data_IF_440821886864
#
_entry.id   IF_440821886864
#
_cell.length_a   1.000
_cell.length_b   1.000
_cell.length_c   1.000
_cell.angle_alpha   90.00
_cell.angle_beta   90.00
_cell.angle_gamma   90.00
#
_symmetry.space_group_name_H-M   'P 1'
#
loop_
_entity.id
_entity.type
_entity.pdbx_description
1 polymer ?
#
# COMPACT_ATOMS: atom_id res chain seq x y z
N UNK A 1 -13.20 12.21 -2.62
CA UNK A 1 -13.43 11.84 -3.92
C UNK A 1 -13.58 10.40 -4.21
N UNK A 2 -12.77 9.60 -4.23
CA UNK A 2 -12.92 8.04 -4.57
C UNK A 2 -14.49 7.89 -3.67
N UNK A 3 -15.09 7.47 -2.45
CA UNK A 3 -16.29 7.38 -2.29
C UNK A 3 -17.03 8.40 -2.57
N UNK A 4 -17.09 9.34 -3.09
CA UNK A 4 -17.90 10.32 -3.98
C UNK A 4 -18.13 9.40 -4.85
N UNK A 5 -17.72 9.17 -5.72
CA UNK A 5 -18.10 8.40 -6.86
C UNK A 5 -19.21 6.73 -6.72
N UNK A 6 -19.05 6.63 -5.43
CA UNK A 6 -20.03 5.53 -5.34
C UNK A 6 -21.08 6.38 -4.32
N UNK A 7 -21.49 7.27 -4.27
CA UNK A 7 -22.77 8.14 -3.46
C UNK A 7 -22.08 8.74 -2.00
N UNK A 8 -20.98 8.18 -1.59
CA UNK A 8 -20.76 8.16 0.08
C UNK A 8 -19.63 9.59 -0.16
N UNK A 9 -19.97 10.22 1.07
CA UNK A 9 -18.62 11.30 1.45
C UNK A 9 -17.04 10.95 2.47
N UNK A 10 -17.36 9.76 2.97
CA UNK A 10 -16.79 8.82 3.80
C UNK A 10 -16.57 7.84 3.64
N UNK A 11 -15.42 7.13 3.82
CA UNK A 11 -15.15 5.70 4.35
C UNK A 11 -15.80 4.90 5.02
N UNK A 12 -16.27 5.36 6.15
CA UNK A 12 -17.03 4.45 6.74
C UNK A 12 -18.34 4.26 6.31
N UNK A 13 -19.05 5.15 5.49
CA UNK A 13 -20.55 4.49 5.23
C UNK A 13 -20.07 3.79 3.79
N UNK A 14 -19.42 3.63 3.21
CA UNK A 14 -18.82 3.15 2.26
C UNK A 14 -18.51 1.43 2.79
N UNK A 15 -17.73 1.44 3.59
CA UNK A 15 -17.21 0.09 4.41
C UNK A 15 -18.59 -0.61 4.99
N UNK A 16 -19.40 -0.11 5.87
CA UNK A 16 -20.34 -0.60 6.34
C UNK A 16 -21.68 -1.42 5.35
N UNK A 17 -21.67 -1.16 4.01
CA UNK A 17 -22.10 -1.88 2.49
C UNK A 17 -21.26 -2.90 2.43
N UNK A 18 -19.64 -3.17 2.40
CA UNK A 18 -19.05 -4.24 2.32
C UNK A 18 -18.46 -5.25 2.69
N UNK A 19 -18.67 -4.44 4.12
CA UNK A 19 -17.69 -5.84 5.21
C UNK A 19 -18.17 -7.01 5.70
N UNK A 20 -19.64 -7.30 5.18
CA UNK A 20 -20.27 -8.58 5.66
C UNK A 20 -20.32 -9.40 4.56
N UNK A 21 -19.98 -9.01 3.33
CA UNK A 21 -19.90 -9.60 1.94
C UNK A 21 -18.97 -10.65 2.03
N UNK A 22 -19.75 -12.17 0.93
CA UNK A 22 -18.81 -13.15 0.79
C UNK A 22 -17.30 -12.42 0.09
N UNK A 23 -16.33 -13.26 0.17
CA UNK A 23 -15.10 -12.76 -0.83
C UNK A 23 -14.75 -13.72 -2.13
N UNK A 24 -15.87 -14.47 -2.06
CA UNK A 24 -15.64 -15.90 -3.06
C UNK A 24 -16.67 -14.91 -4.39
N UNK A 25 -16.17 -15.65 -5.61
CA UNK A 25 -17.00 -14.78 -6.75
C UNK A 25 -18.62 -15.37 -6.39
N UNK A 26 -19.94 -14.77 -7.07
CA UNK A 26 -21.05 -14.75 -7.18
C UNK A 26 -21.28 -16.22 -8.15
N UNK A 27 -22.39 -16.68 -8.53
CA UNK A 27 -22.45 -17.99 -9.51
C UNK A 27 -22.53 -17.45 -10.86
N UNK A 28 -22.69 -16.08 -10.88
CA UNK A 28 -22.05 -15.05 -12.20
C UNK A 28 -20.94 -14.42 -12.62
N UNK A 29 -20.15 -15.03 -11.81
CA UNK A 29 -18.62 -14.69 -11.78
C UNK A 29 -18.25 -13.43 -11.54
N UNK A 30 -19.17 -12.40 -11.18
CA UNK A 30 -18.59 -10.93 -10.61
C UNK A 30 -18.68 -11.41 -9.18
N UNK A 31 -17.78 -10.09 -8.54
CA UNK A 31 -17.65 -10.61 -7.02
C UNK A 31 -19.38 -9.87 -6.58
N UNK A 32 -19.30 -10.47 -4.90
CA UNK A 32 -20.26 -9.75 -4.33
C UNK A 32 -20.26 -7.88 -4.14
N UNK A 33 -19.14 -7.88 -3.95
CA UNK A 33 -18.71 -6.24 -4.23
C UNK A 33 -19.39 -5.66 -5.36
N UNK A 34 -18.81 -6.12 -6.67
CA UNK A 34 -19.71 -5.57 -7.80
C UNK A 34 -21.01 -5.18 -7.84
N UNK A 35 -21.92 -6.50 -7.18
CA UNK A 35 -23.51 -6.41 -7.19
C UNK A 35 -24.07 -5.39 -6.38
N UNK A 36 -23.08 -5.25 -5.06
CA UNK A 36 -23.69 -3.99 -4.11
C UNK A 36 -23.10 -2.79 -4.38
N UNK A 37 -22.03 -2.47 -5.11
CA UNK A 37 -21.69 -1.42 -5.23
C UNK A 37 -22.25 -0.74 -7.08
N UNK A 38 -23.02 -1.62 -7.96
CA UNK A 38 -23.62 -1.47 -8.96
C UNK A 38 -24.94 -0.95 -8.51
N UNK A 39 -25.27 -1.51 -7.12
CA UNK A 39 -26.80 -0.84 -6.79
C UNK A 39 -27.06 0.28 -5.45
N UNK A 40 -25.61 1.03 -5.69
CA UNK A 40 -25.39 1.86 -4.90
C UNK A 40 -26.50 3.06 -5.61
N UNK A 41 -27.28 3.93 -4.80
CA UNK A 41 -27.82 5.29 -5.08
C UNK A 41 -26.69 6.58 -5.09
N UNK A 42 -26.80 7.06 -6.11
CA UNK A 42 -25.42 8.14 -6.41
C UNK A 42 -23.98 7.68 -6.99
N UNK A 43 -24.62 6.17 -7.41
CA UNK A 43 -22.69 5.72 -8.36
C UNK A 43 -22.75 6.85 -9.41
N UNK A 44 -21.85 7.31 -9.68
CA UNK A 44 -21.17 8.27 -10.97
C UNK A 44 -20.56 7.71 -11.96
N UNK A 45 -20.10 6.29 -11.51
CA UNK A 45 -19.01 5.16 -12.23
C UNK A 45 -20.67 4.17 -13.47
N UNK A 46 -20.30 4.19 -14.49
CA UNK A 46 -21.41 3.30 -15.39
C UNK A 46 -21.60 2.23 -14.73
N UNK A 47 -22.46 1.31 -14.78
CA UNK A 47 -21.83 0.22 -14.67
C UNK A 47 -21.17 -1.44 -15.15
N UNK A 48 -21.24 -0.54 -16.27
CA UNK A 48 -20.79 -1.44 -17.52
C UNK A 48 -18.98 -1.01 -17.22
N UNK A 49 -18.84 -0.13 -16.95
CA UNK A 49 -17.35 0.37 -16.36
C UNK A 49 -16.72 -0.34 -15.54
N UNK A 50 -17.55 -0.10 -13.85
CA UNK A 50 -17.84 -0.95 -12.86
C UNK A 50 -17.62 -2.46 -13.14
N UNK A 51 -17.99 -3.10 -13.95
CA UNK A 51 -18.24 -4.30 -14.04
C UNK A 51 -16.58 -5.15 -14.89
N UNK A 52 -16.52 -4.15 -16.12
CA UNK A 52 -15.15 -3.68 -16.44
C UNK A 52 -13.68 -3.58 -15.34
N UNK A 53 -13.83 -3.73 -14.09
CA UNK A 53 -12.84 -2.96 -13.65
C UNK A 53 -12.65 -4.52 -12.61
N UNK A 54 -14.25 -4.84 -11.71
CA UNK A 54 -14.33 -6.35 -11.26
C UNK A 54 -13.86 -7.62 -12.41
N UNK A 55 -14.12 -7.73 -13.31
CA UNK A 55 -13.87 -8.72 -13.87
C UNK A 55 -12.06 -8.64 -14.07
N UNK A 56 -11.53 -7.12 -14.07
CA UNK A 56 -9.84 -7.10 -14.40
C UNK A 56 -9.11 -7.24 -13.14
N UNK A 57 -10.01 -7.04 -11.94
CA UNK A 57 -9.51 -7.10 -10.68
C UNK A 57 -9.06 -8.67 -10.68
N UNK A 58 -10.45 -9.98 -10.94
CA UNK A 58 -10.45 -11.24 -10.69
C UNK A 58 -9.06 -11.46 -11.55
N UNK A 59 -8.92 -11.34 -12.67
CA UNK A 59 -7.20 -11.49 -13.71
C UNK A 59 -6.27 -11.39 -12.58
N UNK A 60 -6.37 -10.71 -11.41
CA UNK A 60 -5.10 -10.39 -10.88
C UNK A 60 -5.24 -11.22 -10.16
N UNK A 61 -6.50 -11.60 -8.95
CA UNK A 61 -6.65 -12.44 -8.57
C UNK A 61 -6.17 -13.55 -8.77
N UNK A 62 -6.50 -14.22 -10.09
CA UNK A 62 -6.40 -15.55 -10.79
C UNK A 62 -4.82 -15.54 -10.43
N UNK A 63 -3.91 -15.07 -11.33
CA UNK A 63 -2.80 -14.24 -11.14
C UNK A 63 -1.98 -14.69 -10.36
N UNK A 64 -1.90 -13.70 -9.24
CA UNK A 64 -1.79 -13.73 -7.70
C UNK A 64 -2.03 -15.43 -7.35
N UNK A 65 -2.97 -15.64 -7.16
CA UNK A 65 -3.12 -17.23 -7.04
C UNK A 65 -2.05 -18.42 -7.81
N UNK A 66 -1.84 -18.34 -8.86
CA UNK A 66 -1.45 -19.22 -9.32
C UNK A 66 -0.19 -20.40 -8.86
N UNK A 67 0.51 -19.71 -8.13
CA UNK A 67 1.70 -20.19 -7.27
C UNK A 67 1.53 -20.38 -5.63
N UNK A 68 -0.10 -19.98 -5.60
CA UNK A 68 -0.40 -19.88 -4.07
C UNK A 68 -1.27 -20.76 -3.93
N UNK A 69 -0.92 -21.37 -2.33
CA UNK A 69 -1.95 -22.40 -1.55
C UNK A 69 -1.83 -22.26 -0.06
N UNK A 70 -3.06 -22.06 0.44
CA UNK A 70 -4.20 -21.55 0.04
C UNK A 70 -4.67 -20.75 -1.11
N UNK A 71 -5.05 -20.68 -1.71
CA UNK A 71 -5.80 -19.46 -3.09
C UNK A 71 -6.00 -18.00 -1.67
N UNK A 72 -5.85 -16.93 -2.11
CA UNK A 72 -6.24 -15.82 -1.47
C UNK A 72 -7.46 -15.15 -2.36
N UNK A 73 -8.10 -15.20 -1.28
CA UNK A 73 -9.48 -14.13 -1.91
C UNK A 73 -9.35 -12.74 -1.25
N UNK A 74 -9.43 -11.20 -1.98
CA UNK A 74 -9.23 -10.36 -1.78
C UNK A 74 -10.88 -9.76 -0.55
N UNK A 75 -9.95 -9.36 0.73
CA UNK A 75 -11.39 -8.92 1.92
C UNK A 75 -11.59 -7.34 1.05
N UNK A 76 -13.08 -6.96 1.48
CA UNK A 76 -13.43 -6.26 1.10
C UNK A 76 -12.22 -4.63 0.80
N UNK A 77 -11.55 -4.67 1.93
CA UNK A 77 -10.40 -3.17 1.57
C UNK A 77 -9.62 -3.30 0.89
N UNK A 78 -9.17 -4.74 0.78
CA UNK A 78 -8.49 -5.40 -0.35
C UNK A 78 -8.61 -4.86 -1.74
N UNK A 79 -9.97 -5.24 -2.02
CA UNK A 79 -10.74 -5.20 -3.20
C UNK A 79 -11.08 -3.44 -3.38
N UNK A 80 -11.39 -2.93 -2.55
CA UNK A 80 -11.30 -1.49 -2.97
C UNK A 80 -10.31 -0.72 -2.73
N UNK A 81 -9.15 -0.75 -2.44
CA UNK A 81 -8.09 -0.60 -2.39
C UNK A 81 -7.39 -0.63 -3.52
N UNK A 82 -7.69 -1.93 -4.52
CA UNK A 82 -7.33 -2.31 -5.67
C UNK A 82 -8.63 -1.79 -6.97
N UNK A 83 -9.89 -1.64 -6.68
CA UNK A 83 -10.55 -1.08 -7.23
C UNK A 83 -10.33 0.56 -7.44
N UNK A 84 -10.39 1.44 -6.26
CA UNK A 84 -9.33 2.64 -6.34
C UNK A 84 -8.08 2.85 -7.21
N UNK A 85 -7.79 2.11 -7.58
CA UNK A 85 -6.65 1.84 -8.26
C UNK A 85 -6.67 1.77 -9.60
N UNK A 86 -7.69 0.68 -10.36
CA UNK A 86 -8.47 0.65 -11.77
C UNK A 86 -8.74 1.80 -11.94
N UNK A 87 -9.80 2.53 -10.75
CA UNK A 87 -10.48 3.53 -11.47
C UNK A 87 -9.43 5.16 -11.84
N UNK A 88 -8.66 5.19 -10.91
CA UNK A 88 -7.11 6.21 -10.95
C UNK A 88 -6.76 5.73 -12.21
N UNK A 89 -5.86 4.63 -12.24
CA UNK A 89 -5.70 4.38 -13.51
C UNK A 89 -5.41 4.83 -15.02
N UNK A 90 -6.95 3.88 -14.98
CA UNK A 90 -7.71 4.17 -15.87
C UNK A 90 -7.72 5.75 -16.39
N UNK A 91 -8.24 6.96 -15.45
CA UNK A 91 -8.27 7.71 -15.83
C UNK A 91 -7.11 8.60 -16.12
N UNK A 92 -5.82 8.28 -15.13
CA UNK A 92 -4.61 8.69 -15.83
C UNK A 92 -3.93 8.34 -16.92
N UNK A 93 -4.57 7.42 -17.69
CA UNK A 93 -3.71 6.96 -18.95
C UNK A 93 -4.75 7.48 -19.98
N UNK A 94 -6.51 7.66 -19.65
CA UNK A 94 -7.26 7.44 -20.95
C UNK A 94 -7.66 9.71 -20.87
N UNK A 95 -7.96 10.19 -19.78
CA UNK A 95 -8.48 11.41 -19.45
C UNK A 95 -7.74 12.36 -18.13
N UNK A 96 -6.44 12.15 -18.51
CA UNK A 96 -5.80 13.38 -17.45
C UNK A 96 -5.81 14.59 -17.12
N UNK A 97 -6.38 15.16 -18.04
CA UNK A 97 -6.68 16.32 -17.53
C UNK A 97 -8.38 16.60 -17.15
N UNK A 98 -9.00 15.98 -17.32
CA UNK A 98 -10.37 15.82 -16.80
C UNK A 98 -10.08 15.51 -15.40
N UNK A 99 -9.41 14.67 -15.34
CA UNK A 99 -8.55 13.55 -13.41
C UNK A 99 -8.53 15.06 -12.99
N UNK A 100 -7.66 15.85 -13.60
CA UNK A 100 -6.73 16.95 -12.46
C UNK A 100 -8.13 17.98 -12.26
N UNK A 101 -9.19 18.06 -13.29
CA UNK A 101 -9.88 19.25 -13.17
C UNK A 101 -10.81 18.91 -12.03
N UNK A 102 -11.54 17.55 -11.92
CA UNK A 102 -12.52 17.16 -11.31
C UNK A 102 -12.12 16.93 -9.37
N UNK A 103 -10.39 16.73 -9.65
CA UNK A 103 -10.05 16.85 -8.07
C UNK A 103 -9.97 18.07 -7.42
N UNK A 104 -9.86 19.15 -8.67
CA UNK A 104 -9.53 20.33 -8.06
C UNK A 104 -11.35 20.81 -8.01
N UNK A 105 -12.06 20.35 -8.49
CA UNK A 105 -13.68 21.17 -8.57
C UNK A 105 -14.00 20.22 -6.99
N UNK A 106 -13.57 19.29 -6.49
CA UNK A 106 -13.17 18.66 -5.03
C UNK A 106 -12.76 19.21 -3.92
N UNK A 107 -11.52 19.39 -4.40
CA UNK A 107 -10.64 20.26 -3.98
C UNK A 107 -11.23 21.73 -3.33
N UNK A 108 -11.88 22.50 -4.38
CA UNK A 108 -12.74 24.18 -4.44
C UNK A 108 -13.90 23.65 -3.13
N UNK A 109 -14.83 22.36 -3.65
CA UNK A 109 -15.73 21.61 -2.87
C UNK A 109 -15.36 22.23 -1.10
N UNK A 110 -14.14 21.40 -0.65
CA UNK A 110 -13.94 20.61 0.32
C UNK A 110 -13.10 22.20 1.08
N UNK A 111 -12.51 22.96 0.69
CA UNK A 111 -12.02 24.19 0.87
C UNK A 111 -13.33 25.41 1.54
N UNK A 112 -14.70 25.29 0.82
CA UNK A 112 -15.61 25.96 1.21
C UNK A 112 -16.67 25.60 2.31
N UNK A 113 -16.04 24.14 2.82
CA UNK A 113 -16.64 23.52 3.89
C UNK A 113 -15.66 24.32 4.91
N UNK A 114 -14.32 24.33 4.92
CA UNK A 114 -13.78 25.42 6.11
C UNK A 114 -13.64 26.74 6.55
N UNK A 115 -13.62 26.92 7.35
CA UNK A 115 -13.40 28.61 8.01
C UNK A 115 -12.83 28.94 7.13
N UNK A 116 -12.63 30.31 7.59
CA UNK A 116 -12.56 31.33 6.90
C UNK A 116 -10.53 31.68 7.02
N UNK A 117 -10.56 31.46 8.57
CA UNK A 117 -9.12 31.09 8.56
C UNK A 117 -8.26 29.88 8.87
N UNK A 118 -8.95 28.86 8.24
CA UNK A 118 -7.94 27.33 8.49
C UNK A 118 -7.15 27.60 7.02
N UNK A 119 -6.49 26.83 6.83
CA UNK A 119 -5.31 26.54 5.73
C UNK A 119 -6.38 25.84 4.79
N UNK A 120 -6.17 26.25 3.42
CA UNK A 120 -7.00 25.72 2.45
C UNK A 120 -6.12 24.81 1.65
N UNK A 121 -6.70 23.36 1.29
CA UNK A 121 -5.67 22.72 0.51
C UNK A 121 -5.78 23.22 -0.83
N UNK A 122 -4.68 22.74 -1.27
CA UNK A 122 -3.73 23.45 -2.75
C UNK A 122 -4.21 22.47 -3.78
N UNK A 123 -4.41 22.97 -5.28
CA UNK A 123 -5.03 22.22 -6.37
C UNK A 123 -3.84 21.05 -6.66
N UNK A 124 -4.14 20.32 -7.06
CA UNK A 124 -3.84 19.37 -7.90
C UNK A 124 -2.55 20.00 -8.73
N UNK A 125 -1.98 19.58 -9.44
CA UNK A 125 -0.99 19.63 -10.88
C UNK A 125 -0.52 18.18 -11.08
N UNK A 126 -0.05 18.70 -12.35
CA UNK A 126 0.79 17.18 -13.07
C UNK A 126 1.10 16.13 -12.35
N UNK A 127 2.31 16.72 -11.63
CA UNK A 127 3.20 16.22 -11.06
C UNK A 127 3.07 15.65 -9.78
N UNK A 128 1.25 16.11 -9.20
CA UNK A 128 0.81 15.53 -8.31
C UNK A 128 0.50 13.98 -8.17
N UNK A 129 -0.21 13.70 -9.62
CA UNK A 129 -0.84 12.49 -10.24
C UNK A 129 0.34 11.42 -10.66
N UNK A 130 1.77 11.63 -10.43
CA UNK A 130 2.55 10.60 -10.23
C UNK A 130 2.78 9.55 -8.99
N UNK A 131 2.24 9.89 -8.25
CA UNK A 131 2.50 9.63 -6.59
C UNK A 131 0.99 8.52 -6.55
N UNK A 132 1.05 7.66 -5.89
CA UNK A 132 0.29 6.91 -5.39
C UNK A 132 0.67 6.29 -3.64
N UNK A 133 -0.23 6.52 -2.80
CA UNK A 133 0.09 5.85 -1.50
C UNK A 133 -1.12 5.44 -0.63
N UNK A 134 -0.86 3.77 -0.41
CA UNK A 134 -1.54 3.10 0.78
C UNK A 134 -1.39 3.40 1.89
N UNK A 135 -2.14 4.01 2.70
CA UNK A 135 -1.90 4.18 3.96
C UNK A 135 -2.78 2.83 4.63
N UNK A 136 -2.11 2.00 5.18
CA UNK A 136 -3.01 0.69 5.44
C UNK A 136 -1.65 -0.81 6.65
N UNK A 137 -2.86 -0.71 7.92
CA UNK A 137 -2.45 -1.55 8.99
C UNK A 137 -1.12 -2.77 8.48
N UNK A 138 -0.01 -3.20 9.60
CA UNK A 138 0.55 -3.91 9.27
C UNK A 138 -0.50 -5.43 9.24
N UNK A 139 0.27 -6.52 8.44
CA UNK A 139 -0.88 -7.30 7.88
C UNK A 139 -2.33 -7.28 7.23
N UNK A 140 -2.53 -5.82 6.54
CA UNK A 140 -3.82 -5.91 5.64
C UNK A 140 -3.62 -6.32 4.60
N UNK A 141 -2.43 -7.10 4.29
CA UNK A 141 -1.73 -7.83 2.86
C UNK A 141 -1.37 -6.82 1.68
N UNK A 142 -0.65 -5.21 1.99
CA UNK A 142 -0.04 -4.66 1.05
C UNK A 142 0.73 -5.13 0.38
N UNK A 143 1.66 -6.26 0.45
CA UNK A 143 2.07 -6.77 -0.28
C UNK A 143 1.47 -7.38 -2.02
N UNK A 144 0.41 -7.87 -0.99
CA UNK A 144 -0.76 -8.49 -2.45
C UNK A 144 -1.14 -7.07 -3.16
N UNK A 145 -1.57 -5.96 -2.56
CA UNK A 145 -2.44 -4.60 -3.17
C UNK A 145 -0.98 -4.43 -4.26
N UNK A 146 0.29 -4.39 -3.64
CA UNK A 146 1.57 -4.06 -4.42
C UNK A 146 1.66 -4.80 -5.77
N UNK A 147 1.46 -6.32 -5.54
CA UNK A 147 1.87 -7.04 -6.71
C UNK A 147 0.52 -7.02 -7.98
N UNK A 148 -0.77 -6.96 -7.47
CA UNK A 148 -1.81 -6.45 -8.14
C UNK A 148 -1.44 -5.14 -9.07
N UNK A 149 -0.88 -3.77 -8.25
CA UNK A 149 -0.62 -2.46 -8.55
C UNK A 149 0.21 -2.52 -9.73
N UNK A 150 1.51 -3.44 -9.44
CA UNK A 150 2.27 -3.65 -10.72
C UNK A 150 1.33 -3.99 -12.30
N UNK A 151 0.63 -5.01 -12.25
CA UNK A 151 -0.28 -5.58 -13.30
C UNK A 151 -1.00 -4.44 -13.68
N UNK A 152 -1.81 -3.74 -12.68
CA UNK A 152 -2.77 -2.32 -13.03
C UNK A 152 -2.20 -1.43 -13.76
N UNK A 153 -0.77 -0.96 -13.12
CA UNK A 153 0.20 0.04 -14.05
C UNK A 153 0.29 -0.41 -15.29
N UNK A 154 0.88 -1.73 -15.53
CA UNK A 154 1.15 -2.25 -16.85
C UNK A 154 0.15 -2.20 -17.89
N UNK A 155 -0.90 -2.42 -17.23
CA UNK A 155 -2.39 -2.85 -17.84
C UNK A 155 -2.75 -1.39 -18.54
N UNK A 156 -2.71 -0.05 -17.72
CA UNK A 156 -3.21 0.85 -18.58
C UNK A 156 -2.10 1.81 -18.91
N UNK A 157 -1.16 1.23 -18.99
CA UNK A 157 0.18 2.47 -19.46
C UNK A 157 0.37 1.81 -20.47
N UNK A 158 0.46 0.88 -20.78
CA UNK A 158 0.60 0.06 -22.18
C UNK A 158 2.13 0.69 -23.02
N UNK A 159 1.75 0.98 -24.35
CA UNK A 159 3.04 1.81 -24.89
C UNK A 159 2.93 3.10 -24.74
N UNK A 160 2.15 3.71 -23.61
CA UNK A 160 1.98 5.27 -23.13
C UNK A 160 2.95 5.93 -22.87
N UNK A 161 3.37 4.51 -21.95
CA UNK A 161 4.77 5.26 -20.70
C UNK A 161 5.38 4.20 -20.89
N UNK A 162 7.31 4.50 -21.14
CA UNK A 162 8.27 3.22 -21.10
C UNK A 162 8.89 4.22 -19.92
N UNK A 163 9.29 3.07 -18.91
CA UNK A 163 10.32 3.23 -17.98
C UNK A 163 11.30 2.71 -18.44
N UNK A 164 12.60 3.18 -17.33
CA UNK A 164 13.53 2.44 -17.52
C UNK A 164 13.88 1.23 -16.45
N UNK A 165 13.23 1.31 -15.76
CA UNK A 165 13.54 0.42 -14.81
C UNK A 165 11.71 0.51 -13.72
N UNK A 166 11.96 -1.05 -13.40
CA UNK A 166 10.64 -1.43 -12.64
C UNK A 166 11.70 -1.62 -10.94
N UNK A 167 11.30 -0.82 -9.96
CA UNK A 167 12.36 -0.70 -8.45
C UNK A 167 11.28 -0.90 -7.53
N UNK A 168 11.58 -1.88 -6.90
CA UNK A 168 10.91 -2.15 -5.43
C UNK A 168 12.06 -1.87 -4.37
N UNK A 169 11.82 -0.61 -3.35
CA UNK A 169 12.67 -0.41 -2.75
C UNK A 169 12.23 -0.48 -1.15
N UNK A 170 13.30 -1.36 -0.17
CA UNK A 170 13.10 -2.06 0.54
C UNK A 170 13.89 -1.34 1.92
N UNK A 171 13.15 -1.27 3.28
CA UNK A 171 14.05 -0.70 4.25
C UNK A 171 15.22 -1.63 4.60
N UNK A 172 15.61 -2.84 4.32
CA UNK A 172 16.51 -3.84 4.79
C UNK A 172 16.47 -5.25 4.30
N UNK A 173 17.75 -5.54 4.09
CA UNK A 173 18.03 -6.47 3.02
C UNK A 173 17.05 -8.18 3.48
N UNK A 174 16.39 -8.07 4.52
CA UNK A 174 15.80 -9.29 5.04
C UNK A 174 14.23 -9.19 4.54
N UNK A 175 13.80 -7.95 4.86
CA UNK A 175 12.24 -8.05 4.28
C UNK A 175 12.79 -7.36 2.51
N UNK A 176 14.10 -7.32 1.81
CA UNK A 176 14.32 -7.79 0.12
C UNK A 176 14.27 -9.04 -0.01
N UNK A 177 14.45 -10.22 0.69
CA UNK A 177 14.30 -11.42 0.48
C UNK A 177 12.99 -12.12 0.55
N UNK A 178 11.83 -11.42 1.68
CA UNK A 178 10.54 -11.68 1.91
C UNK A 178 10.17 -11.44 0.81
N UNK A 179 10.32 -9.96 0.13
CA UNK A 179 9.41 -9.54 -1.36
C UNK A 179 9.89 -10.33 -2.27
N UNK A 180 11.04 -10.81 -2.45
CA UNK A 180 11.33 -12.10 -3.39
C UNK A 180 10.69 -12.78 -3.16
N UNK A 181 10.29 -13.80 -2.25
CA UNK A 181 9.55 -14.99 -1.81
C UNK A 181 8.28 -14.96 -2.12
N UNK A 182 8.01 -13.46 -1.93
CA UNK A 182 6.22 -13.37 -2.38
C UNK A 182 5.73 -13.01 -3.84
N UNK A 183 6.89 -11.99 -4.63
CA UNK A 183 7.05 -12.15 -6.05
C UNK A 183 6.97 -13.37 -6.67
N UNK A 184 7.95 -14.34 -6.42
CA UNK A 184 7.48 -15.65 -6.76
C UNK A 184 6.17 -16.66 -6.90
N UNK A 185 5.90 -16.64 -5.49
CA UNK A 185 4.58 -17.14 -5.22
C UNK A 185 3.45 -16.15 -6.51
N UNK A 186 3.70 -15.15 -6.52
CA UNK A 186 2.38 -14.12 -7.49
C UNK A 186 3.22 -14.42 -9.54
N UNK A 187 4.13 -15.24 -9.26
CA UNK A 187 4.93 -15.73 -10.59
C UNK A 187 5.25 -14.24 -11.24
N UNK A 188 5.59 -13.08 -10.55
CA UNK A 188 6.54 -12.12 -11.27
C UNK A 188 7.93 -12.14 -11.07
N UNK A 189 8.34 -11.99 -11.98
CA UNK A 189 10.13 -12.27 -12.54
C UNK A 189 11.02 -10.84 -11.60
N UNK A 190 11.62 -11.00 -10.70
CA UNK A 190 12.14 -10.25 -9.86
C UNK A 190 13.69 -10.67 -9.55
N UNK A 191 14.16 -10.03 -9.38
CA UNK A 191 15.86 -10.25 -8.81
C UNK A 191 16.10 -9.23 -7.91
N UNK A 192 17.33 -9.83 -6.78
CA UNK A 192 17.94 -9.36 -6.30
C UNK A 192 19.11 -7.99 -6.66
N UNK A 193 19.23 -6.53 -6.22
CA UNK A 193 20.63 -5.90 -6.33
C UNK A 193 21.43 -6.50 -5.92
N UNK A 194 22.40 -6.40 -7.39
CA UNK A 194 23.82 -6.83 -7.64
C UNK A 194 23.61 -8.21 -7.83
N UNK A 195 22.81 -8.96 -7.92
CA UNK A 195 22.48 -10.32 -8.54
C UNK A 195 22.70 -10.60 -10.23
N UNK A 196 23.75 -10.92 -10.36
CA UNK A 196 24.04 -11.64 -12.15
C UNK A 196 22.50 -11.89 -12.53
N UNK A 197 22.13 -11.16 -13.49
CA UNK A 197 20.04 -11.10 -14.23
C UNK A 197 20.16 -12.81 -14.65
N UNK A 198 19.54 -13.25 -14.15
CA UNK A 198 18.76 -14.56 -15.18
C UNK A 198 18.25 -13.84 -15.99
N UNK A 199 18.38 -12.95 -17.28
CA UNK A 199 17.63 -12.25 -18.08
C UNK A 199 17.08 -13.64 -18.87
N UNK A 200 15.89 -13.53 -18.40
CA UNK A 200 15.02 -14.73 -19.24
C UNK A 200 15.10 -14.06 -20.63
N UNK A 201 15.52 -13.96 -21.76
CA UNK A 201 15.76 -13.43 -23.06
C UNK A 201 15.02 -13.73 -23.90
N UNK A 202 13.58 -15.01 -22.99
CA UNK A 202 12.50 -15.45 -24.08
C UNK A 202 11.57 -14.42 -23.70
N UNK A 203 11.58 -13.31 -22.55
CA UNK A 203 10.12 -13.37 -21.94
C UNK A 203 9.94 -11.94 -22.33
N UNK A 204 10.90 -11.13 -23.06
CA UNK A 204 10.82 -9.52 -23.34
C UNK A 204 9.93 -8.63 -22.18
N UNK A 205 10.21 -9.07 -21.10
CA UNK A 205 9.56 -8.39 -19.65
C UNK A 205 10.90 -7.88 -19.03
N UNK A 206 10.91 -6.93 -18.60
CA UNK A 206 11.86 -6.12 -17.73
C UNK A 206 11.65 -6.58 -16.27
N UNK A 207 12.62 -7.58 -15.81
CA UNK A 207 12.49 -7.82 -14.13
C UNK A 207 12.03 -6.90 -13.28
N UNK A 208 11.47 -6.90 -12.19
CA UNK A 208 11.55 -6.33 -11.24
C UNK A 208 12.62 -6.01 -10.38
N UNK A 209 13.51 -5.19 -9.95
CA UNK A 209 14.71 -4.70 -9.25
C UNK A 209 14.30 -4.50 -7.61
N UNK A 210 14.68 -5.70 -6.70
CA UNK A 210 14.40 -5.44 -5.25
C UNK A 210 15.47 -5.21 -4.64
N UNK A 211 15.82 -3.51 -4.34
CA UNK A 211 17.46 -3.03 -3.56
C UNK A 211 16.55 -2.94 -1.77
N UNK A 212 17.53 -2.94 -1.20
CA UNK A 212 17.66 -2.47 -0.26
C UNK A 212 18.01 -0.36 0.04
N UNK A 213 17.23 0.19 0.50
CA UNK A 213 17.33 1.89 0.38
C UNK A 213 18.86 1.84 0.87
N UNK A 214 19.60 1.11 2.03
CA UNK A 214 20.92 1.69 2.14
C UNK A 214 22.23 1.03 1.02
N UNK A 215 21.77 0.82 -0.01
CA UNK A 215 22.37 0.69 -1.13
C UNK A 215 22.46 1.79 -2.05
N UNK A 216 21.58 2.18 -2.03
CA UNK A 216 20.79 3.85 -2.92
C UNK A 216 21.73 4.85 -2.27
N UNK A 217 22.57 5.67 -2.91
CA UNK A 217 23.72 6.68 -2.38
C UNK A 217 23.55 8.26 -3.73
N UNK A 218 23.88 9.05 -3.68
CA UNK A 218 23.98 10.46 -4.43
C UNK A 218 25.27 10.32 -4.62
N UNK A 219 26.12 9.85 -3.87
CA UNK A 219 28.11 9.96 -4.37
C UNK A 219 28.42 8.35 -4.21
N UNK A 220 29.03 7.82 -4.68
CA UNK A 220 29.91 6.36 -4.66
C UNK A 220 31.15 6.96 -3.85
N UNK A 221 31.48 6.66 -2.11
CA UNK A 221 32.23 6.36 -1.65
C UNK A 221 32.72 5.57 -1.65
N UNK A 222 34.09 4.64 -2.12
CA UNK A 222 34.72 3.32 -2.13
C UNK A 222 33.92 2.10 -2.25
N UNK A 223 34.36 1.19 -1.68
CA UNK A 223 34.16 -0.47 -2.50
C UNK A 223 33.03 -1.13 -2.36
N UNK A 224 31.97 -0.79 -1.83
CA UNK A 224 30.66 -1.41 -1.20
C UNK A 224 29.84 -1.44 -2.62
N UNK A 225 28.52 -2.70 -2.39
CA UNK A 225 27.68 -2.54 -3.29
C UNK A 225 26.51 -1.22 -3.27
N UNK A 226 27.09 -0.27 -2.92
CA UNK A 226 26.21 0.20 -3.45
C UNK A 226 26.17 1.36 -4.69
N UNK A 227 25.13 1.97 -5.44
CA UNK A 227 25.02 2.32 -6.04
C UNK A 227 24.45 4.22 -6.18
N UNK A 228 24.87 4.75 -7.21
CA UNK A 228 24.57 6.01 -7.42
C UNK A 228 22.75 5.98 -7.95
N UNK A 229 22.53 6.72 -7.01
CA UNK A 229 20.40 7.00 -7.58
C UNK A 229 20.85 7.19 -9.26
N UNK A 230 21.49 7.93 -9.87
CA UNK A 230 21.64 8.32 -11.32
C UNK A 230 21.95 7.17 -12.27
N UNK A 231 21.98 6.35 -11.46
CA UNK A 231 22.27 5.41 -12.20
C UNK A 231 21.31 4.26 -12.69
N UNK A 232 20.37 4.38 -12.20
CA UNK A 232 19.20 4.15 -12.72
C UNK A 232 18.10 5.48 -13.44
N UNK A 233 18.75 6.45 -13.19
CA UNK A 233 18.43 7.54 -14.05
C UNK A 233 16.63 7.98 -13.22
N UNK A 234 15.95 9.11 -14.43
CA UNK A 234 14.70 9.47 -13.13
C UNK A 234 13.77 9.14 -13.36
N UNK A 235 13.48 8.07 -14.86
CA UNK A 235 12.17 7.73 -15.42
C UNK A 235 12.37 6.30 -14.95
N UNK A 236 11.74 6.26 -13.61
CA UNK A 236 11.22 4.72 -13.11
C UNK A 236 10.02 4.74 -12.56
N UNK A 237 9.69 3.10 -12.70
CA UNK A 237 8.03 2.59 -12.02
C UNK A 237 9.28 2.60 -10.45
N UNK A 238 8.37 2.95 -9.28
CA UNK A 238 9.03 2.86 -8.28
C UNK A 238 8.23 2.80 -7.12
N UNK A 239 8.22 1.37 -6.59
CA UNK A 239 7.51 0.79 -5.38
C UNK A 239 8.32 1.32 -4.31
N UNK A 240 7.62 1.36 -2.99
CA UNK A 240 8.30 1.99 -1.56
C UNK A 240 7.77 0.96 -0.94
N UNK A 241 8.55 -0.15 0.04
CA UNK A 241 8.12 -0.46 1.58
C UNK A 241 8.23 0.16 2.49
N UNK A 242 7.09 0.08 3.48
CA UNK A 242 7.69 1.06 4.87
C UNK A 242 8.03 2.00 4.08
N UNK A 243 7.37 3.28 3.25
CA UNK A 243 7.42 4.40 3.11
C UNK A 243 7.76 5.32 4.04
N UNK A 244 7.56 4.92 5.45
CA UNK A 244 7.50 5.54 6.65
C UNK A 244 8.97 5.75 7.15
N UNK A 245 9.50 4.62 7.30
CA UNK A 245 11.04 4.32 8.07
C UNK A 245 12.17 4.68 7.20
N UNK A 246 11.96 5.40 6.19
CA UNK A 246 12.29 6.45 5.16
C UNK A 246 11.95 7.78 5.16
N UNK A 247 10.78 7.96 6.09
CA UNK A 247 10.55 9.33 6.21
C UNK A 247 11.23 10.05 7.30
N UNK A 248 12.23 9.49 8.11
CA UNK A 248 12.83 9.86 9.21
C UNK A 248 13.96 10.49 8.88
N UNK A 249 14.99 10.29 7.61
CA UNK A 249 15.95 10.62 6.97
C UNK A 249 15.49 11.52 5.69
N UNK A 250 15.70 12.65 5.63
CA UNK A 250 15.83 13.77 4.45
C UNK A 250 16.45 13.17 3.06
N UNK A 251 17.27 12.36 2.86
CA UNK A 251 18.06 11.56 2.13
C UNK A 251 17.51 10.52 1.81
N UNK A 252 16.92 10.01 2.22
CA UNK A 252 16.07 8.95 1.66
C UNK A 252 14.77 9.23 0.77
N UNK A 253 14.16 10.77 1.43
CA UNK A 253 13.32 11.39 0.84
C UNK A 253 13.56 11.88 -0.65
N UNK A 254 14.59 11.84 -0.73
CA UNK A 254 14.99 12.85 -1.50
C UNK A 254 15.84 11.89 -2.70
N UNK A 255 16.73 10.95 -2.04
CA UNK A 255 16.62 9.42 -3.44
C UNK A 255 15.63 8.83 -4.05
N UNK A 256 14.48 8.80 -2.93
CA UNK A 256 13.43 8.18 -3.77
C UNK A 256 12.76 9.34 -4.70
N UNK A 257 12.58 10.43 -4.43
CA UNK A 257 12.12 11.33 -5.34
C UNK A 257 13.09 11.78 -6.51
N UNK A 258 14.52 11.82 -6.45
CA UNK A 258 15.17 11.31 -7.74
C UNK A 258 15.13 10.35 -8.74
N UNK A 259 14.68 9.09 -8.30
CA UNK A 259 14.63 7.83 -8.70
C UNK A 259 13.31 7.67 -9.43
N UNK A 260 12.02 8.82 -9.04
CA UNK A 260 11.00 8.50 -10.11
C UNK A 260 10.43 10.09 -10.07
N UNK A 261 11.78 11.05 -10.63
CA UNK A 261 10.98 12.39 -11.06
C UNK A 261 10.62 12.77 -12.01
N UNK A 262 10.56 11.49 -13.00
CA UNK A 262 10.20 11.84 -14.34
C UNK A 262 9.29 10.30 -14.50
N UNK A 263 9.54 9.26 -13.79
CA UNK A 263 8.36 8.19 -13.20
C UNK A 263 6.92 8.47 -12.78
N UNK A 264 6.93 7.05 -11.87
CA UNK A 264 5.62 7.38 -11.15
C UNK A 264 6.16 6.08 -9.94
N UNK A 265 5.52 6.80 -8.87
CA UNK A 265 5.70 5.96 -7.16
C UNK A 265 4.21 5.21 -6.77
N UNK A 266 4.55 4.13 -6.11
CA UNK A 266 3.54 3.69 -5.47
C UNK A 266 4.39 3.38 -3.99
N UNK A 267 3.58 4.07 -2.78
CA UNK A 267 4.37 3.78 -1.79
C UNK A 267 3.10 3.15 -0.58
N UNK A 268 3.56 1.93 0.32
CA UNK A 268 3.01 1.64 0.85
C UNK A 268 3.68 1.90 2.85
N UNK A 269 2.62 2.01 3.67
CA UNK A 269 2.77 2.26 4.36
C UNK A 269 1.96 2.13 6.08
N UNK A 270 2.26 1.64 6.85
CA UNK A 270 0.89 1.47 8.39
C UNK A 270 1.26 2.97 9.04
N UNK A 271 2.04 3.72 9.11
CA UNK A 271 2.53 4.42 9.99
C UNK A 271 2.51 6.16 9.28
N UNK A 272 1.97 6.36 8.24
CA UNK A 272 2.14 7.64 7.49
C UNK A 272 1.47 9.08 8.47
N UNK A 273 0.61 8.70 9.49
CA UNK A 273 0.36 9.60 10.25
C UNK A 273 1.06 9.58 11.80
N UNK A 274 2.07 8.60 11.87
CA UNK A 274 3.06 9.40 12.50
C UNK A 274 4.22 10.07 12.47
N UNK A 275 4.18 9.65 10.95
CA UNK A 275 5.46 10.61 10.08
C UNK A 275 4.98 12.14 10.46
N UNK A 276 4.23 12.34 10.10
CA UNK A 276 3.23 13.47 9.86
C UNK A 276 3.08 14.42 11.02
N UNK A 277 2.73 13.45 12.59
CA UNK A 277 2.39 14.17 13.79
C UNK A 277 4.46 14.42 14.46
N UNK A 278 4.99 13.29 13.89
CA UNK A 278 6.67 13.15 14.38
C UNK A 278 7.38 14.11 13.63
N UNK A 279 6.80 14.90 12.28
CA UNK A 279 7.72 15.66 11.91
C UNK A 279 7.72 17.19 12.65
N UNK A 280 9.05 17.89 12.64
CA UNK A 280 9.28 19.40 13.27
C UNK A 280 8.10 20.19 12.52
N UNK A 281 7.37 21.38 12.97
CA UNK A 281 6.49 22.26 13.02
C UNK A 281 6.97 23.16 10.95
N UNK A 282 8.43 23.20 10.74
CA UNK A 282 8.66 23.38 9.02
C UNK A 282 7.92 22.30 8.66
N UNK A 283 8.57 21.24 8.59
CA UNK A 283 8.36 20.43 7.79
C UNK A 283 6.80 19.26 7.20
N UNK A 284 6.35 19.73 8.38
CA UNK A 284 5.17 18.89 8.48
C UNK A 284 4.32 19.84 7.62
N UNK A 285 3.88 21.00 7.05
CA UNK A 285 2.93 21.11 6.12
C UNK A 285 3.38 21.01 4.63
N UNK A 286 4.55 20.88 4.56
CA UNK A 286 4.95 20.09 3.58
C UNK A 286 4.46 18.45 2.85
N UNK A 287 4.57 17.96 4.50
CA UNK A 287 4.04 16.42 4.26
C UNK A 287 2.83 16.04 4.03
N UNK A 288 2.05 16.95 4.99
CA UNK A 288 0.72 17.16 4.80
C UNK A 288 0.16 17.26 3.33
N UNK A 289 1.00 18.24 2.40
CA UNK A 289 0.27 18.69 1.12
C UNK A 289 0.60 17.26 0.06
N UNK A 290 2.29 16.88 0.12
CA UNK A 290 2.72 15.58 -0.59
C UNK A 290 1.34 14.74 -0.40
N UNK A 291 0.89 14.20 0.85
CA UNK A 291 0.28 12.83 1.42
C UNK A 291 -1.17 13.28 1.21
N UNK A 292 -1.81 14.48 1.65
CA UNK A 292 -3.43 14.61 1.47
C UNK A 292 -3.43 14.19 -0.22
N UNK A 293 -2.71 14.34 -1.04
CA UNK A 293 -2.51 14.64 -2.73
C UNK A 293 -2.52 12.84 -3.32
N UNK A 294 -1.68 12.49 -2.28
CA UNK A 294 -1.02 11.46 -2.92
C UNK A 294 -2.10 9.62 -2.08
N UNK A 295 -2.26 9.72 -0.74
CA UNK A 295 -3.12 8.62 -0.45
C UNK A 295 -4.39 8.38 -0.90
N UNK A 296 -4.35 7.46 -1.87
CA UNK A 296 -5.27 6.84 -2.51
C UNK A 296 -6.21 6.44 -1.52
N UNK A 297 -5.71 5.59 -0.33
CA UNK A 297 -7.05 4.45 0.51
C UNK A 297 -6.26 4.26 1.29
N UNK A 298 -6.79 4.98 2.40
CA UNK A 298 -6.76 4.68 3.73
C UNK A 298 -7.72 3.63 4.97
N UNK A 299 -6.84 2.64 5.10
CA UNK A 299 -7.36 1.18 6.05
C UNK A 299 -6.16 1.68 6.79
N UNK A 300 -6.05 2.10 7.89
CA UNK A 300 -4.93 2.44 8.66
C UNK A 300 -5.49 1.57 10.25
N UNK A 301 -4.47 1.66 11.28
CA UNK A 301 -5.05 0.74 12.41
C UNK A 301 -6.27 0.59 12.82
N UNK A 302 -6.73 2.18 12.90
CA UNK A 302 -8.29 2.10 13.51
C UNK A 302 -9.34 1.59 12.48
N UNK A 303 -9.34 1.34 11.75
CA UNK A 303 -10.03 0.70 10.42
C UNK A 303 -9.23 -0.60 10.72
N UNK A 304 -8.04 -1.30 10.54
CA UNK A 304 -8.02 -2.10 10.80
C UNK A 304 -8.63 -2.99 11.87
N UNK A 305 -8.20 -2.30 13.52
CA UNK A 305 -8.77 -2.73 14.92
C UNK A 305 -10.49 -2.60 14.72
N UNK A 306 -10.56 -2.02 14.37
CA UNK A 306 -12.65 -2.18 14.19
C UNK A 306 -13.03 -3.01 13.74
N UNK A 307 -12.36 -3.09 12.12
CA UNK A 307 -13.09 -4.64 11.89
C UNK A 307 -12.62 -6.13 12.52
N UNK A 308 -11.71 -5.84 13.73
CA UNK A 308 -11.33 -7.19 14.24
C UNK A 308 -10.35 -7.82 14.57
N UNK A 309 -9.67 -7.02 13.55
CA UNK A 309 -7.88 -7.74 12.97
C UNK A 309 -7.06 -6.73 14.21
N UNK A 310 -5.50 -7.35 14.36
CA UNK A 310 -5.02 -6.54 15.26
C UNK A 310 -4.88 -7.31 16.24
N UNK A 311 -3.73 -6.55 17.60
CA UNK A 311 -3.86 -7.06 19.05
C UNK A 311 -4.38 -6.26 19.55
N UNK A 312 -5.13 -7.10 20.52
CA UNK A 312 -5.76 -6.37 22.10
C UNK A 312 -4.45 -6.16 22.90
N UNK A 313 -4.01 -4.47 23.01
CA UNK A 313 -3.14 -4.45 24.02
C UNK A 313 -3.41 -3.26 25.33
N UNK A 314 -2.28 -3.67 26.14
CA UNK A 314 -2.52 -3.24 27.76
C UNK A 314 -1.70 -1.74 27.88
N UNK A 315 -1.68 -1.07 28.21
CA UNK A 315 -0.74 0.17 28.50
C UNK A 315 -0.81 0.20 29.81
N UNK A 316 0.21 -0.45 30.78
CA UNK A 316 0.48 -0.47 31.73
C UNK A 316 1.49 0.81 32.14
N UNK A 317 1.07 1.89 33.07
CA UNK A 317 1.74 3.17 33.26
C UNK A 317 2.23 2.60 34.22
N UNK A 318 3.75 2.45 34.59
CA UNK A 318 4.30 2.35 35.47
C UNK A 318 4.71 3.51 36.28
N UNK A 319 5.09 3.41 37.62
CA UNK A 319 4.84 4.57 38.54
C UNK A 319 6.54 4.32 39.23
N UNK A 320 6.90 3.42 38.63
CA UNK A 320 8.43 2.93 39.71
C UNK A 320 9.39 2.19 38.11
N UNK A 321 10.31 3.07 38.24
CA UNK A 321 11.21 3.01 36.84
C UNK A 321 12.92 1.99 37.28
N UNK A 322 12.56 1.27 38.87
CA UNK A 322 13.84 0.69 39.64
C UNK A 322 13.56 -0.05 38.17
N UNK A 323 15.10 -0.86 38.29
CA UNK A 323 15.87 -1.73 37.58
C UNK A 323 14.94 -3.34 38.21
N UNK A 324 14.63 -3.47 39.30
CA UNK A 324 13.89 -5.01 39.93
C UNK A 324 12.50 -4.78 39.20
N UNK A 325 11.90 -3.40 39.33
CA UNK A 325 10.27 -3.31 38.51
C UNK A 325 10.46 -3.66 36.84
N UNK A 326 11.44 -3.26 36.36
CA UNK A 326 11.72 -3.42 34.90
C UNK A 326 11.82 -4.99 34.69
N UNK A 327 12.41 -5.77 35.55
CA UNK A 327 12.50 -7.40 35.51
C UNK A 327 11.15 -8.22 35.77
N UNK A 328 10.68 -7.56 36.98
CA UNK A 328 9.64 -8.09 37.06
C UNK A 328 8.27 -7.98 35.65
N UNK A 329 8.59 -6.90 35.27
CA UNK A 329 7.47 -6.52 34.28
C UNK A 329 8.02 -7.79 32.73
N UNK A 330 9.30 -7.34 32.83
CA UNK A 330 9.77 -8.40 31.53
C UNK A 330 9.53 -10.09 31.89
N UNK A 331 9.53 -10.84 33.26
CA UNK A 331 9.70 -11.71 33.62
C UNK A 331 7.65 -12.13 33.37
N UNK A 332 6.64 -11.28 33.73
CA UNK A 332 5.50 -11.52 33.61
C UNK A 332 5.57 -11.22 32.12
N UNK A 333 6.03 -10.20 31.08
CA UNK A 333 5.67 -10.75 29.62
C UNK A 333 6.36 -11.95 29.21
N UNK A 334 7.18 -12.66 29.75
CA UNK A 334 8.17 -13.71 29.21
C UNK A 334 6.83 -14.61 29.86
N UNK A 335 6.43 -14.93 30.73
CA UNK A 335 5.65 -16.13 31.04
C UNK A 335 4.29 -15.52 30.11
N UNK A 336 3.42 -14.71 30.07
CA UNK A 336 2.20 -14.43 28.90
C UNK A 336 2.31 -14.81 28.16
N UNK A 337 3.54 -14.53 27.25
CA UNK A 337 4.21 -14.69 25.71
C UNK A 337 3.95 -16.45 25.58
N UNK A 338 5.03 -16.61 26.97
CA UNK A 338 5.02 -18.27 27.28
C UNK A 338 3.49 -19.54 26.98
N UNK A 339 2.52 -18.84 28.22
CA UNK A 339 1.25 -19.28 27.70
C UNK A 339 0.43 -18.91 26.73
N UNK A 340 0.46 -18.25 25.97
CA UNK A 340 0.37 -17.76 24.46
C UNK A 340 0.65 -18.56 23.42
N UNK A 341 2.24 -19.33 23.51
CA UNK A 341 2.66 -20.41 22.81
C UNK A 341 1.84 -21.51 23.33
N UNK A 342 2.02 -22.36 24.36
CA UNK A 342 1.41 -23.38 25.02
C UNK A 342 -0.31 -23.19 24.30
N UNK A 343 -0.89 -21.94 24.55
CA UNK A 343 -2.66 -22.17 24.17
C UNK A 343 -2.69 -22.20 22.61
N UNK A 344 -1.55 -21.85 21.80
CA UNK A 344 -1.37 -21.80 20.69
C UNK A 344 -1.32 -23.28 19.80
N UNK A 345 -0.16 -23.98 20.56
CA UNK A 345 -0.02 -25.39 20.10
C UNK A 345 -0.72 -26.70 21.34
N UNK A 346 -1.67 -26.14 22.07
CA UNK A 346 -2.09 -27.03 22.02
C UNK A 346 -3.46 -27.34 21.72
N UNK A 347 -4.13 -26.08 21.45
CA UNK A 347 -5.71 -25.70 20.62
C UNK A 347 -5.26 -25.23 19.22
N UNK A 348 -4.35 -25.66 18.36
CA UNK A 348 -4.12 -25.62 17.07
C UNK A 348 -5.32 -26.11 16.13
N UNK A 349 -5.88 -27.22 16.36
CA UNK A 349 -7.03 -27.16 15.36
C UNK A 349 -8.35 -26.71 15.71
N UNK A 350 -8.23 -26.35 16.78
CA UNK A 350 -9.94 -25.22 17.53
C UNK A 350 -9.85 -23.82 16.72
N UNK A 351 -8.18 -23.66 16.57
CA UNK A 351 -8.51 -22.25 16.36
C UNK A 351 -7.60 -21.99 14.86
N UNK A 352 -7.93 -23.34 13.99
CA UNK A 352 -7.45 -23.16 12.10
C UNK A 352 -8.64 -22.38 11.85
N UNK A 353 -9.88 -22.38 12.28
CA UNK A 353 -10.59 -21.79 11.47
C UNK A 353 -10.48 -20.08 11.63
N UNK A 354 -9.83 -19.31 12.61
CA UNK A 354 -9.49 -18.10 12.73
C UNK A 354 -8.36 -17.72 12.44
N UNK A 355 -7.53 -18.50 11.25
CA UNK A 355 -6.17 -18.49 10.91
C UNK A 355 -5.19 -17.64 11.66
N UNK A 356 -5.12 -17.88 12.96
CA UNK A 356 -4.40 -17.35 13.87
C UNK A 356 -2.66 -17.96 13.67
N UNK A 357 -1.88 -16.98 13.51
CA UNK A 357 -0.43 -17.37 13.81
C UNK A 357 0.29 -17.05 14.45
N UNK A 358 1.45 -18.57 14.82
CA UNK A 358 2.35 -17.93 16.02
C UNK A 358 2.29 -17.02 16.41
N UNK A 359 2.02 -17.21 17.95
CA UNK A 359 2.50 -15.53 18.81
C UNK A 359 3.74 -14.97 18.29
N UNK A 360 4.59 -14.10 18.00
CA UNK A 360 5.33 -13.29 17.77
C UNK A 360 5.80 -12.33 18.73
N UNK A 361 7.15 -12.25 19.47
CA UNK A 361 8.09 -11.79 20.13
C UNK A 361 8.79 -10.25 19.38
#
# INVERSE_FOLDING_TARGET
YFCNLFGFNDFRSLREQLHNLQEIPAEDGYSHYYHTLKGLKGLQISPDQLAAYDLQIRVYVEHLNRFRTPPIQLKYFQYLAVLFSEIYLDRLFSSRATLISELNEFVAEENSKLSPIAPKYSNFTNSDLSKLAFWMATGSGKTLIMHINLWQYLYYSQDKVQHSNVLLVTPNDGLSLQHLRELRKSGIIAKHYGEAGTTDLFSGQMPLTVIEITKLTETKRGGGLTVEVDAFGPNNLLFVDEGHRGASGEVWRELRRRLAEQGFTFEYSATFGQIVNGASRDKRPALLEEYSKAILFDYSYPHFYHDGYGKDYWITNLKDESNTFNKWMLLGNLLSFYEQLLVYEEHEEEFRPYNLEKPLW
#
